data_IF_542367762303
#
_entry.id   IF_542367762303
#
_cell.length_a   1.000
_cell.length_b   1.000
_cell.length_c   1.000
_cell.angle_alpha   90.00
_cell.angle_beta   90.00
_cell.angle_gamma   90.00
#
_symmetry.space_group_name_H-M   'P 1'
#
loop_
_entity.id
_entity.type
_entity.pdbx_description
1 polymer ?
#
# COMPACT_ATOMS: atom_id res chain seq x y z
N UNK A 1 36.96 -6.28 -37.24
CA UNK A 1 35.89 -6.20 -36.67
C UNK A 1 34.90 -7.39 -37.14
N UNK A 2 34.19 -8.39 -35.71
CA UNK A 2 33.03 -8.80 -36.55
C UNK A 2 32.05 -7.95 -36.95
N UNK A 3 31.11 -8.71 -37.93
CA UNK A 3 29.54 -7.90 -37.35
C UNK A 3 28.93 -7.71 -36.79
N UNK A 4 28.86 -9.15 -35.66
CA UNK A 4 28.74 -8.85 -34.37
C UNK A 4 28.95 -7.41 -33.29
N UNK A 5 30.19 -7.79 -33.19
CA UNK A 5 30.90 -6.40 -32.65
C UNK A 5 30.15 -4.88 -33.19
N UNK A 6 30.33 -5.03 -34.46
CA UNK A 6 29.88 -3.40 -34.88
C UNK A 6 28.17 -3.14 -34.58
N UNK A 7 27.02 -3.99 -34.49
CA UNK A 7 25.67 -4.27 -34.38
C UNK A 7 25.63 -3.92 -32.84
N UNK A 8 26.37 -4.54 -32.20
CA UNK A 8 26.25 -4.41 -30.82
C UNK A 8 26.97 -2.83 -30.11
N UNK A 9 28.11 -2.56 -31.07
CA UNK A 9 28.29 -0.73 -30.96
C UNK A 9 27.17 0.19 -31.46
N UNK A 10 26.29 0.20 -32.28
CA UNK A 10 25.64 0.89 -32.88
C UNK A 10 24.39 0.83 -31.71
N UNK A 11 23.95 -0.67 -31.08
CA UNK A 11 22.86 -0.41 -30.12
C UNK A 11 22.70 -0.17 -28.63
N UNK A 12 24.26 -0.23 -28.47
CA UNK A 12 24.71 0.25 -27.31
C UNK A 12 24.92 1.88 -27.35
N UNK A 13 25.39 2.63 -28.09
CA UNK A 13 25.05 3.92 -28.71
C UNK A 13 23.82 4.65 -28.80
N UNK A 14 22.91 3.45 -29.55
CA UNK A 14 21.21 4.03 -29.72
C UNK A 14 20.77 4.14 -27.96
N UNK A 15 21.27 3.19 -27.43
CA UNK A 15 20.97 2.72 -25.54
C UNK A 15 21.12 4.51 -24.97
N UNK A 16 22.57 4.60 -25.37
CA UNK A 16 22.87 5.94 -24.87
C UNK A 16 22.37 6.70 -25.00
N UNK A 17 21.42 7.40 -26.03
CA UNK A 17 21.02 8.05 -26.64
C UNK A 17 19.37 8.34 -25.97
N UNK A 18 18.71 6.98 -25.80
CA UNK A 18 17.50 7.29 -25.28
C UNK A 18 17.58 7.72 -23.88
N UNK A 19 16.73 8.99 -23.93
CA UNK A 19 16.23 9.94 -22.50
C UNK A 19 14.74 9.75 -22.56
N UNK A 20 14.19 9.50 -21.34
CA UNK A 20 12.53 9.76 -20.90
C UNK A 20 12.85 10.86 -20.23
N UNK A 21 11.49 11.57 -20.34
CA UNK A 21 11.16 12.68 -19.65
C UNK A 21 9.74 12.26 -18.59
N UNK A 22 9.65 13.52 -17.77
CA UNK A 22 8.39 13.01 -16.68
C UNK A 22 7.90 14.44 -16.57
N UNK A 23 6.04 14.22 -16.98
CA UNK A 23 5.33 15.50 -16.57
C UNK A 23 4.49 14.66 -15.46
N UNK A 24 4.41 15.06 -14.13
CA UNK A 24 5.20 15.84 -13.47
C UNK A 24 6.69 15.50 -12.98
N UNK A 25 7.85 15.86 -12.92
CA UNK A 25 8.89 15.69 -12.55
C UNK A 25 8.77 14.67 -11.04
N UNK A 26 7.93 14.74 -10.45
CA UNK A 26 7.57 14.17 -8.76
C UNK A 26 6.80 14.19 -8.68
N UNK A 27 6.27 13.13 -7.96
CA UNK A 27 4.51 12.95 -7.70
C UNK A 27 4.69 13.16 -5.92
N UNK A 28 3.31 13.93 -5.80
CA UNK A 28 3.08 13.43 -3.68
C UNK A 28 1.86 12.72 -3.36
N UNK A 29 2.17 11.90 -2.96
CA UNK A 29 0.55 11.01 -2.63
C UNK A 29 0.43 10.78 -0.93
N UNK A 30 -0.54 10.12 -0.79
CA UNK A 30 -0.71 9.58 0.85
C UNK A 30 -0.64 8.06 0.75
N UNK A 31 0.11 7.65 1.54
CA UNK A 31 -0.08 5.61 1.39
C UNK A 31 -1.70 5.23 1.67
N UNK A 32 -1.78 4.14 1.40
CA UNK A 32 -3.60 3.26 1.31
C UNK A 32 -4.46 4.32 0.41
N UNK A 33 -3.72 5.71 0.11
CA UNK A 33 -5.03 5.98 -0.99
C UNK A 33 -4.15 6.32 -2.21
N UNK A 34 -5.50 6.04 -3.00
CA UNK A 34 -4.99 5.61 -4.78
C UNK A 34 -5.72 7.19 -4.99
N UNK A 35 -5.10 8.11 -5.19
CA UNK A 35 -5.09 9.60 -5.83
C UNK A 35 -4.95 9.52 -7.41
N UNK A 36 -5.20 7.95 -7.81
CA UNK A 36 -5.03 8.21 -9.20
C UNK A 36 -3.98 9.20 -10.05
N UNK A 37 -2.58 9.44 -9.37
CA UNK A 37 -1.99 10.21 -9.92
C UNK A 37 -1.29 9.77 -11.05
N UNK A 38 -1.29 10.84 -11.78
CA UNK A 38 -0.58 10.15 -13.15
C UNK A 38 0.94 11.33 -13.34
N UNK A 39 1.63 10.29 -14.09
CA UNK A 39 2.88 10.78 -14.61
C UNK A 39 2.72 10.50 -16.25
N UNK A 40 2.76 11.18 -17.02
CA UNK A 40 3.25 11.83 -18.77
C UNK A 40 4.48 11.08 -18.38
N UNK A 41 4.85 10.15 -19.67
CA UNK A 41 6.52 9.67 -19.68
C UNK A 41 6.57 9.93 -21.35
N UNK A 42 7.53 10.62 -21.19
CA UNK A 42 7.93 10.76 -22.92
C UNK A 42 9.28 10.28 -23.43
N UNK A 43 10.08 9.59 -24.10
CA UNK A 43 10.53 8.96 -24.76
C UNK A 43 11.31 9.66 -25.90
N UNK A 44 12.80 9.42 -25.58
CA UNK A 44 13.20 10.51 -26.64
C UNK A 44 14.74 10.11 -27.26
N UNK A 45 15.08 10.09 -28.43
CA UNK A 45 16.93 10.30 -28.89
C UNK A 45 16.98 11.70 -28.29
N UNK A 46 17.71 11.85 -27.62
CA UNK A 46 18.32 12.86 -26.84
C UNK A 46 19.11 13.59 -28.30
N UNK A 47 19.74 12.94 -28.83
CA UNK A 47 20.54 13.65 -30.18
C UNK A 47 19.74 14.25 -31.58
N UNK A 48 18.90 13.54 -31.53
CA UNK A 48 17.82 14.25 -32.67
C UNK A 48 16.87 15.01 -32.31
N UNK A 49 16.47 15.05 -30.92
CA UNK A 49 15.36 15.66 -30.31
C UNK A 49 13.76 14.83 -30.80
N UNK A 50 14.32 13.18 -30.88
CA UNK A 50 12.72 12.75 -31.42
C UNK A 50 12.09 11.90 -31.16
N UNK A 51 10.84 11.87 -30.97
CA UNK A 51 10.24 11.00 -29.90
C UNK A 51 10.37 9.48 -30.47
N UNK A 52 10.57 8.59 -29.34
CA UNK A 52 10.54 7.60 -29.51
C UNK A 52 8.81 6.57 -29.20
N UNK A 53 8.42 6.06 -30.48
CA UNK A 53 7.12 5.25 -30.35
C UNK A 53 7.60 4.08 -30.01
N UNK A 54 6.94 3.03 -29.57
CA UNK A 54 6.86 1.68 -29.73
C UNK A 54 7.44 0.98 -28.40
N UNK A 55 8.32 2.32 -27.62
CA UNK A 55 9.12 1.51 -27.04
C UNK A 55 8.82 1.26 -25.22
N UNK A 56 8.99 -0.02 -25.21
CA UNK A 56 8.71 -0.86 -23.44
C UNK A 56 9.27 -0.28 -22.80
N UNK A 57 9.20 -0.14 -21.76
CA UNK A 57 9.52 0.50 -20.35
C UNK A 57 9.51 0.25 -18.89
N UNK A 58 10.28 -0.75 -18.39
CA UNK A 58 9.48 -1.34 -17.15
C UNK A 58 9.99 -0.17 -15.75
N UNK A 59 8.72 -0.05 -15.13
CA UNK A 59 8.36 0.81 -14.31
C UNK A 59 8.67 0.02 -12.91
N UNK A 60 9.45 0.75 -12.14
CA UNK A 60 9.35 -0.25 -10.51
C UNK A 60 10.04 0.69 -9.49
N UNK A 61 9.50 0.16 -8.34
CA UNK A 61 9.88 0.79 -7.48
C UNK A 61 11.50 0.29 -6.33
N UNK A 62 12.36 1.24 -6.20
CA UNK A 62 13.60 0.03 -6.32
C UNK A 62 13.67 -0.91 -5.30
N UNK A 63 12.66 -0.64 -4.16
CA UNK A 63 12.96 -2.07 -3.07
C UNK A 63 11.86 -3.12 -3.48
N UNK A 64 10.97 -3.34 -4.61
CA UNK A 64 10.54 -3.99 -4.83
C UNK A 64 10.93 -5.33 -5.82
N UNK A 65 10.44 -6.15 -5.95
CA UNK A 65 10.98 -7.82 -6.72
C UNK A 65 9.89 -7.08 -8.27
N UNK A 66 8.77 -6.56 -7.78
CA UNK A 66 7.55 -6.76 -9.24
C UNK A 66 7.94 -5.46 -10.17
N UNK A 67 7.56 -5.34 -11.11
CA UNK A 67 7.97 -4.52 -12.13
C UNK A 67 6.15 -4.26 -12.80
N UNK A 68 5.98 -3.12 -13.50
CA UNK A 68 5.32 -2.47 -14.59
C UNK A 68 5.74 -2.52 -16.08
N UNK A 69 4.94 -3.07 -16.88
CA UNK A 69 5.31 -2.90 -18.40
C UNK A 69 4.46 -1.81 -18.83
N UNK A 70 4.90 -0.64 -19.27
CA UNK A 70 4.43 0.28 -20.37
C UNK A 70 4.82 0.13 -21.54
N UNK A 71 4.22 0.56 -22.87
CA UNK A 71 4.23 0.76 -23.93
C UNK A 71 4.13 2.55 -24.74
N UNK A 72 5.24 3.06 -25.04
CA UNK A 72 4.79 4.19 -26.00
C UNK A 72 4.32 4.42 -27.21
N UNK A 73 3.21 5.52 -26.98
CA UNK A 73 2.47 5.52 -28.21
C UNK A 73 3.11 5.70 -29.66
N UNK A 74 2.78 6.04 -30.77
CA UNK A 74 2.73 6.52 -31.88
C UNK A 74 3.52 8.18 -31.78
N UNK A 75 3.18 8.69 -30.66
CA UNK A 75 3.80 10.47 -30.51
C UNK A 75 4.86 10.32 -29.19
N UNK A 76 5.29 8.77 -29.05
CA UNK A 76 6.32 8.53 -28.23
C UNK A 76 5.84 8.70 -26.84
N UNK A 77 4.91 9.32 -26.27
CA UNK A 77 4.57 9.36 -25.33
C UNK A 77 3.71 8.07 -24.52
N UNK A 78 3.27 7.77 -22.91
CA UNK A 78 2.40 7.37 -22.50
C UNK A 78 2.27 7.60 -20.70
N UNK A 79 1.19 6.83 -20.32
CA UNK A 79 0.72 7.68 -18.91
C UNK A 79 1.10 6.26 -18.05
N UNK A 80 1.92 6.70 -17.03
CA UNK A 80 1.78 5.83 -15.78
C UNK A 80 0.69 5.90 -14.72
N UNK A 81 -0.04 5.36 -14.41
CA UNK A 81 -0.63 5.69 -13.07
C UNK A 81 -0.04 5.00 -12.29
N UNK A 82 -0.13 5.35 -10.82
CA UNK A 82 0.93 5.33 -9.51
C UNK A 82 -0.62 4.09 -8.85
N UNK A 83 0.01 3.08 -8.68
CA UNK A 83 -0.98 2.25 -7.67
C UNK A 83 -1.26 2.56 -6.05
N UNK A 84 -2.08 1.86 -5.50
CA UNK A 84 -1.90 2.18 -4.04
C UNK A 84 -0.44 1.33 -3.17
N UNK A 85 -0.09 2.98 -2.05
CA UNK A 85 1.47 2.70 -1.91
C UNK A 85 1.05 2.30 -0.49
N UNK A 86 1.92 1.07 -0.12
CA UNK A 86 2.04 0.83 1.40
C UNK A 86 3.27 0.45 1.85
N UNK A 87 3.66 1.81 1.63
CA UNK A 87 5.05 1.82 2.58
C UNK A 87 4.55 3.51 3.73
N UNK A 88 5.65 3.33 4.22
CA UNK A 88 5.80 4.93 5.46
C UNK A 88 6.20 6.07 5.03
N UNK A 89 5.70 6.99 5.67
CA UNK A 89 5.34 8.63 5.05
C UNK A 89 7.47 8.53 5.15
N UNK A 90 7.87 9.37 3.56
CA UNK A 90 9.01 9.26 3.30
C UNK A 90 9.42 9.33 1.55
N UNK A 91 10.37 9.90 1.60
CA UNK A 91 11.04 9.61 -0.32
C UNK A 91 11.48 8.87 -0.74
N UNK A 92 10.90 8.35 -1.91
CA UNK A 92 10.85 7.03 -2.67
C UNK A 92 11.54 7.26 -3.95
N UNK A 93 11.83 6.49 -4.75
CA UNK A 93 12.44 6.44 -5.92
C UNK A 93 11.63 5.21 -6.80
N UNK A 94 10.71 5.67 -7.92
CA UNK A 94 10.16 5.20 -9.10
C UNK A 94 11.15 4.97 -10.04
N UNK A 95 11.77 4.42 -10.67
CA UNK A 95 12.84 4.11 -11.64
C UNK A 95 11.82 3.43 -12.66
N UNK A 96 11.97 4.32 -14.08
CA UNK A 96 11.67 4.07 -15.49
C UNK A 96 12.92 3.77 -16.31
N UNK A 97 13.23 2.80 -16.92
CA UNK A 97 14.10 1.81 -18.00
C UNK A 97 13.55 0.65 -19.34
N UNK A 98 14.60 1.07 -20.30
CA UNK A 98 13.86 0.27 -21.25
C UNK A 98 14.17 -0.78 -20.70
N UNK A 99 12.68 -1.68 -21.68
CA UNK A 99 12.50 -3.15 -21.06
C UNK A 99 13.30 -4.11 -22.49
N UNK A 100 14.10 -4.35 -22.07
CA UNK A 100 14.85 -5.25 -23.52
C UNK A 100 14.71 -6.66 -23.20
N UNK A 101 13.89 -6.82 -22.19
CA UNK A 101 13.52 -7.99 -22.17
C UNK A 101 12.15 -8.02 -23.30
N UNK A 102 11.23 -7.27 -23.11
CA UNK A 102 10.79 -7.66 -23.90
C UNK A 102 10.72 -7.19 -25.52
N UNK A 103 11.89 -6.71 -25.86
CA UNK A 103 12.27 -6.54 -26.98
C UNK A 103 13.03 -7.33 -27.87
N UNK A 104 13.77 -7.42 -26.62
CA UNK A 104 14.97 -8.27 -27.81
C UNK A 104 14.90 -10.23 -27.15
N UNK A 105 15.31 -10.98 -28.40
CA UNK A 105 14.86 -12.40 -27.77
C UNK A 105 16.10 -13.12 -26.63
N UNK A 106 16.55 -14.10 -25.94
CA UNK A 106 17.15 -14.45 -25.27
C UNK A 106 19.02 -14.48 -25.81
N UNK A 107 18.96 -15.11 -26.92
CA UNK A 107 20.01 -15.27 -28.30
C UNK A 107 20.97 -13.43 -28.11
N UNK A 108 19.91 -12.53 -28.61
CA UNK A 108 20.22 -11.45 -29.05
C UNK A 108 20.73 -10.44 -27.45
N UNK A 109 20.09 -11.38 -26.17
CA UNK A 109 20.70 -10.52 -25.00
C UNK A 109 21.83 -10.72 -24.63
N UNK A 110 22.31 -11.96 -24.72
CA UNK A 110 23.46 -12.94 -24.45
C UNK A 110 24.52 -12.11 -25.26
N UNK A 111 24.14 -11.93 -26.75
CA UNK A 111 24.81 -11.34 -27.37
C UNK A 111 25.32 -10.08 -27.36
N UNK A 112 24.02 -9.10 -27.08
CA UNK A 112 24.50 -7.47 -26.98
C UNK A 112 24.72 -7.23 -25.65
N UNK A 113 24.40 -8.07 -24.54
CA UNK A 113 24.83 -7.17 -23.01
C UNK A 113 24.35 -5.47 -23.16
N UNK A 114 23.16 -5.68 -23.22
CA UNK A 114 22.44 -4.40 -23.03
C UNK A 114 22.09 -3.84 -21.76
N UNK A 115 23.10 -2.87 -21.26
CA UNK A 115 22.46 -2.09 -19.95
C UNK A 115 21.25 -0.94 -20.00
N UNK A 116 19.86 -1.38 -19.64
CA UNK A 116 19.26 -0.11 -19.80
C UNK A 116 19.47 0.99 -18.85
N UNK A 117 19.69 2.14 -18.96
CA UNK A 117 19.38 3.17 -18.26
C UNK A 117 18.45 3.51 -17.48
N UNK A 118 18.73 3.79 -16.31
CA UNK A 118 17.51 4.60 -15.46
C UNK A 118 17.24 5.71 -15.22
N UNK A 119 15.50 5.67 -15.43
CA UNK A 119 15.67 7.28 -14.93
C UNK A 119 14.46 7.37 -13.75
N UNK A 120 14.98 7.48 -12.66
CA UNK A 120 14.04 7.92 -11.47
C UNK A 120 13.01 9.03 -11.58
N UNK A 121 11.93 8.90 -11.25
CA UNK A 121 11.30 9.87 -10.38
C UNK A 121 11.18 9.90 -9.30
N UNK A 122 10.85 11.38 -8.41
CA UNK A 122 10.81 11.17 -6.77
C UNK A 122 9.01 10.98 -6.97
N UNK A 123 8.82 10.34 -5.50
CA UNK A 123 7.28 9.63 -5.29
C UNK A 123 7.30 9.96 -3.77
N UNK A 124 7.09 11.67 -3.03
CA UNK A 124 7.16 11.68 -1.94
C UNK A 124 5.52 11.46 -1.03
N UNK A 125 5.53 10.26 -0.17
CA UNK A 125 4.62 10.14 0.87
C UNK A 125 4.42 10.73 1.88
N UNK A 126 3.06 11.29 2.19
CA UNK A 126 2.93 11.99 3.57
C UNK A 126 2.66 11.39 4.39
N UNK A 127 2.52 11.88 5.62
CA UNK A 127 2.35 11.07 6.36
C UNK A 127 0.76 11.19 6.61
N UNK A 128 0.09 9.85 6.86
CA UNK A 128 -1.73 10.26 6.43
C UNK A 128 -2.08 10.72 7.99
N UNK A 129 -3.03 11.33 7.96
CA UNK A 129 -3.94 11.97 9.30
C UNK A 129 -5.13 11.05 9.05
N UNK A 130 -5.54 10.53 10.50
CA UNK A 130 -6.75 9.22 10.09
C UNK A 130 -7.65 9.68 11.42
N UNK A 131 -8.61 10.36 11.42
CA UNK A 131 -10.06 10.02 12.52
C UNK A 131 -9.87 8.35 12.96
N UNK A 132 -10.04 8.21 14.03
CA UNK A 132 -10.31 6.80 14.47
C UNK A 132 -11.63 7.40 15.23
N UNK A 133 -12.53 6.67 14.74
CA UNK A 133 -14.39 6.39 15.50
C UNK A 133 -14.01 5.10 15.96
N UNK A 134 -14.45 4.49 17.41
CA UNK A 134 -14.44 3.86 17.90
C UNK A 134 -15.95 3.72 18.24
N UNK A 135 -16.26 1.80 18.47
CA UNK A 135 -17.97 2.20 19.04
C UNK A 135 -17.71 0.28 19.76
N UNK A 136 -17.03 0.34 21.06
CA UNK A 136 -16.86 -1.11 22.00
C UNK A 136 -17.91 -1.02 23.21
N UNK A 137 -18.58 -2.07 22.87
CA UNK A 137 -18.99 -2.98 24.26
C UNK A 137 -18.90 -4.19 24.45
N UNK A 138 -19.21 -3.94 26.20
CA UNK A 138 -19.06 -5.43 26.78
C UNK A 138 -20.70 -5.38 27.47
N UNK A 139 -21.26 -6.39 26.79
CA UNK A 139 -22.43 -7.28 26.70
C UNK A 139 -23.81 -5.95 26.79
N UNK A 140 -23.19 -5.32 26.03
CA UNK A 140 -23.83 -4.00 25.85
C UNK A 140 -23.76 -2.67 26.80
N UNK A 141 -22.93 -2.35 27.64
CA UNK A 141 -22.20 -1.15 27.93
C UNK A 141 -20.67 -0.64 26.96
N UNK A 142 -20.54 0.19 26.97
CA UNK A 142 -19.86 0.97 26.07
C UNK A 142 -18.69 0.86 27.04
N UNK A 143 -17.63 0.55 26.93
CA UNK A 143 -16.00 0.29 27.39
C UNK A 143 -15.10 1.34 27.23
N UNK A 144 -14.56 2.41 27.94
CA UNK A 144 -13.58 3.28 27.45
C UNK A 144 -12.28 2.90 28.03
N UNK A 145 -11.93 3.27 26.86
CA UNK A 145 -10.03 3.03 26.65
C UNK A 145 -9.64 1.57 26.84
N UNK A 146 -9.86 0.93 25.44
CA UNK A 146 -9.52 -0.41 25.00
C UNK A 146 -8.51 -1.09 24.45
N UNK A 147 -7.69 -2.23 24.98
CA UNK A 147 -6.09 -2.13 24.18
C UNK A 147 -6.27 -2.53 22.71
N UNK A 148 -7.43 -3.04 22.29
CA UNK A 148 -7.83 -3.05 20.87
C UNK A 148 -7.39 -1.37 20.08
N UNK A 149 -8.02 -0.25 20.62
CA UNK A 149 -7.57 0.55 19.32
C UNK A 149 -6.35 1.16 19.64
N UNK A 150 -5.39 1.09 20.86
CA UNK A 150 -4.15 1.15 20.89
C UNK A 150 -3.28 0.45 19.86
N UNK A 151 -3.93 -0.81 19.72
CA UNK A 151 -2.98 -1.70 19.10
C UNK A 151 -3.21 -1.56 17.63
N UNK A 152 -4.78 -0.94 17.41
CA UNK A 152 -4.67 -0.53 15.68
C UNK A 152 -3.97 0.90 15.25
N UNK A 153 -3.54 1.47 16.27
CA UNK A 153 -3.17 2.48 16.42
C UNK A 153 -1.44 2.60 15.77
N UNK A 154 -1.22 1.91 16.76
CA UNK A 154 0.67 1.88 16.26
C UNK A 154 0.62 1.03 15.60
N UNK A 155 0.06 0.23 14.83
CA UNK A 155 0.14 -0.38 13.73
C UNK A 155 0.21 0.38 12.50
N UNK A 156 -1.07 1.54 12.34
CA UNK A 156 -0.55 2.54 11.04
C UNK A 156 0.47 3.65 11.41
N UNK A 157 1.03 3.88 12.53
CA UNK A 157 1.66 5.24 12.83
C UNK A 157 2.96 3.87 12.67
N UNK A 158 3.69 3.18 12.89
CA UNK A 158 4.64 2.22 12.83
C UNK A 158 4.83 1.70 10.95
N UNK A 159 3.62 1.07 10.52
CA UNK A 159 3.89 1.26 8.84
C UNK A 159 3.53 1.77 7.93
N UNK A 160 2.97 2.97 8.37
CA UNK A 160 2.97 4.23 7.39
C UNK A 160 2.98 5.60 7.99
N UNK A 161 3.38 5.67 8.99
CA UNK A 161 4.10 6.44 10.07
C UNK A 161 2.51 7.93 10.08
N UNK A 162 1.50 7.38 10.51
CA UNK A 162 0.31 7.74 10.35
C UNK A 162 0.43 8.86 11.39
N UNK A 163 -0.74 9.52 11.32
CA UNK A 163 -1.08 10.76 13.15
C UNK A 163 -2.82 10.58 12.90
N UNK A 164 -3.00 10.81 14.33
CA UNK A 164 -4.23 10.66 14.76
C UNK A 164 -5.16 12.18 14.53
N UNK A 165 -6.58 12.29 14.34
CA UNK A 165 -6.18 13.81 14.42
C UNK A 165 -8.00 13.17 15.51
N UNK A 166 -8.67 14.22 15.62
CA UNK A 166 -9.98 14.34 16.53
C UNK A 166 -11.21 15.03 15.62
N UNK A 167 -10.82 15.33 14.37
CA UNK A 167 -11.88 15.72 13.66
C UNK A 167 -11.02 15.46 12.30
N UNK A 168 -12.70 14.85 11.56
CA UNK A 168 -12.87 14.40 9.82
C UNK A 168 -12.72 15.44 9.21
N UNK A 169 -13.09 16.62 9.53
CA UNK A 169 -12.43 18.12 8.84
C UNK A 169 -10.81 18.18 8.44
N UNK A 170 -10.21 17.45 9.34
CA UNK A 170 -8.69 17.60 9.55
C UNK A 170 -8.06 16.13 9.27
N UNK A 171 -8.75 14.86 8.65
CA UNK A 171 -8.51 13.71 8.50
C UNK A 171 -8.38 13.14 6.92
N UNK A 172 -6.92 12.64 6.38
CA UNK A 172 -7.58 11.87 5.28
C UNK A 172 -8.17 10.70 5.07
N UNK A 173 -8.44 10.01 6.41
CA UNK A 173 -9.31 8.82 6.23
C UNK A 173 -9.62 8.71 7.74
N UNK A 174 -11.31 7.78 7.35
CA UNK A 174 -12.06 7.47 8.52
C UNK A 174 -11.62 5.99 8.98
N UNK A 175 -10.99 5.89 10.13
CA UNK A 175 -11.05 4.18 10.91
C UNK A 175 -12.38 3.98 11.42
N UNK A 176 -13.54 3.24 11.36
CA UNK A 176 -14.20 2.93 11.88
C UNK A 176 -14.07 1.65 12.80
N UNK A 177 -14.29 1.79 14.18
CA UNK A 177 -13.53 0.13 14.85
C UNK A 177 -14.99 0.21 15.40
N UNK A 178 -15.63 -1.31 15.07
CA UNK A 178 -16.45 -1.85 15.76
C UNK A 178 -16.65 -3.06 16.25
N UNK A 179 -16.95 -3.20 17.87
CA UNK A 179 -16.32 -4.28 18.74
C UNK A 179 -17.75 -4.62 19.59
N UNK A 180 -17.92 -5.63 19.58
CA UNK A 180 -19.29 -5.79 21.10
C UNK A 180 -18.54 -7.28 21.36
N UNK A 181 -19.15 -7.74 22.44
CA UNK A 181 -19.32 -9.05 23.61
C UNK A 181 -20.62 -9.55 23.79
N UNK A 182 -20.52 -10.75 23.48
CA UNK A 182 -21.25 -11.47 23.63
C UNK A 182 -21.81 -12.63 24.11
N UNK A 183 -22.60 -12.61 25.29
CA UNK A 183 -22.81 -14.46 26.19
C UNK A 183 -23.43 -15.16 25.12
N UNK A 184 -22.84 -16.34 24.66
CA UNK A 184 -23.19 -17.27 23.75
C UNK A 184 -23.97 -18.63 24.14
N UNK A 185 -23.88 -18.92 25.86
CA UNK A 185 -24.54 -20.03 26.43
C UNK A 185 -24.38 -18.71 27.86
N UNK A 186 -25.22 -19.36 28.36
CA UNK A 186 -25.76 -18.79 30.00
C UNK A 186 -25.06 -20.20 30.70
N UNK A 187 -24.14 -19.64 32.18
CA UNK A 187 -23.26 -20.17 32.52
C UNK A 187 -24.22 -21.63 33.28
N UNK A 188 -23.59 -22.80 33.22
CA UNK A 188 -24.29 -24.31 33.55
C UNK A 188 -24.16 -24.42 34.73
N UNK A 189 -23.21 -23.65 35.71
CA UNK A 189 -23.60 -23.91 37.47
C UNK A 189 -22.20 -22.79 37.79
N UNK A 190 -22.27 -22.48 38.95
CA UNK A 190 -21.16 -21.97 39.93
C UNK A 190 -20.23 -22.41 40.09
N UNK A 191 -20.02 -23.79 39.41
CA UNK A 191 -18.62 -24.38 39.15
C UNK A 191 -17.72 -24.04 38.21
N UNK A 192 -18.21 -23.93 37.10
CA UNK A 192 -17.48 -23.45 35.68
C UNK A 192 -17.92 -21.95 35.21
N UNK A 193 -16.68 -21.61 34.67
CA UNK A 193 -16.52 -20.10 34.24
C UNK A 193 -17.69 -19.34 33.66
N UNK A 194 -17.96 -18.27 33.53
CA UNK A 194 -18.14 -17.27 32.23
C UNK A 194 -18.10 -17.27 30.95
N UNK A 195 -17.95 -17.34 30.03
CA UNK A 195 -17.47 -17.46 28.72
C UNK A 195 -18.40 -16.34 27.98
N UNK A 196 -17.29 -15.48 27.32
CA UNK A 196 -18.35 -14.40 26.71
C UNK A 196 -17.05 -14.39 25.39
N UNK A 197 -17.97 -13.43 24.07
CA UNK A 197 -17.28 -13.74 23.16
C UNK A 197 -16.91 -12.79 22.43
N UNK A 198 -16.04 -12.21 22.04
CA UNK A 198 -15.32 -10.63 21.75
C UNK A 198 -15.52 -10.80 19.66
N UNK A 199 -16.17 -9.67 19.13
CA UNK A 199 -16.09 -9.83 17.54
C UNK A 199 -16.62 -8.74 17.17
N UNK A 200 -16.03 -8.66 16.21
CA UNK A 200 -16.20 -6.95 15.24
C UNK A 200 -16.21 -6.94 13.77
N UNK A 201 -15.91 -5.60 13.50
CA UNK A 201 -15.71 -5.44 12.35
C UNK A 201 -14.90 -4.23 12.57
N UNK A 202 -14.47 -3.49 11.02
CA UNK A 202 -13.42 -2.31 11.11
C UNK A 202 -13.14 -2.21 9.64
N UNK A 203 -13.29 -0.39 9.48
CA UNK A 203 -13.35 -0.58 7.98
C UNK A 203 -12.71 0.72 7.88
N UNK A 204 -11.99 1.10 6.79
CA UNK A 204 -11.01 2.18 6.38
C UNK A 204 -11.86 3.15 5.20
N UNK A 205 -12.13 4.28 5.30
CA UNK A 205 -12.87 4.94 4.04
C UNK A 205 -11.85 5.84 3.59
N UNK A 206 -11.51 6.49 2.53
CA UNK A 206 -10.64 7.72 2.16
C UNK A 206 -12.23 9.40 2.50
N UNK A 207 -11.64 9.95 3.36
CA UNK A 207 -12.70 11.25 3.00
C UNK A 207 -12.80 12.01 2.57
N UNK A 208 -12.24 11.95 1.21
CA UNK A 208 -11.94 13.01 0.30
C UNK A 208 -12.71 12.41 -1.18
N UNK A 209 -13.05 11.19 -0.79
CA UNK A 209 -13.78 10.25 -1.79
C UNK A 209 -15.16 9.26 -1.29
N UNK A 210 -14.96 9.19 -0.04
CA UNK A 210 -16.19 8.14 0.32
C UNK A 210 -15.90 6.92 -0.20
N UNK A 211 -14.78 6.80 -0.65
CA UNK A 211 -13.88 5.08 -1.42
C UNK A 211 -13.54 4.15 -0.17
N UNK A 212 -14.02 3.07 0.10
CA UNK A 212 -13.45 2.03 0.95
C UNK A 212 -12.17 1.72 0.20
N UNK A 213 -11.35 1.86 1.59
CA UNK A 213 -9.72 1.41 1.41
C UNK A 213 -10.01 -0.19 1.76
N UNK A 214 -10.43 -0.36 2.76
CA UNK A 214 -10.46 -1.71 3.30
C UNK A 214 -11.70 -2.13 4.50
N UNK A 215 -11.79 -3.30 4.26
CA UNK A 215 -12.93 -3.87 5.72
C UNK A 215 -12.85 -4.75 5.88
N UNK A 216 -13.03 -5.21 6.95
CA UNK A 216 -12.77 -6.76 7.56
C UNK A 216 -13.75 -6.71 8.64
N UNK A 217 -14.02 -8.23 8.98
CA UNK A 217 -14.62 -8.73 10.16
C UNK A 217 -13.68 -9.13 10.84
N UNK A 218 -13.38 -9.08 12.08
CA UNK A 218 -12.94 -9.42 13.26
C UNK A 218 -13.09 -10.41 14.06
N UNK A 219 -12.40 -11.98 13.72
CA UNK A 219 -12.84 -12.98 14.03
C UNK A 219 -13.09 -13.13 15.68
N UNK A 220 -13.49 -14.05 15.99
CA UNK A 220 -14.04 -13.91 17.84
C UNK A 220 -13.41 -14.69 18.51
N UNK A 221 -13.10 -13.82 19.58
CA UNK A 221 -12.19 -14.07 20.52
C UNK A 221 -12.72 -14.34 22.31
N UNK A 222 -12.57 -15.21 22.57
CA UNK A 222 -13.17 -16.17 23.83
C UNK A 222 -12.96 -15.50 24.97
N UNK A 223 -12.75 -14.68 25.96
CA UNK A 223 -12.85 -14.39 26.97
C UNK A 223 -13.49 -15.38 28.54
N UNK A 224 -13.20 -15.45 29.73
CA UNK A 224 -13.44 -16.51 30.98
C UNK A 224 -12.97 -15.61 31.90
N UNK A 225 -13.76 -15.99 32.81
CA UNK A 225 -13.73 -15.91 34.71
C UNK A 225 -14.88 -16.85 35.30
N UNK A 226 -13.97 -16.64 36.31
CA UNK A 226 -14.82 -17.47 37.37
C UNK A 226 -16.41 -17.10 38.21
N UNK A 227 -16.13 -15.27 38.39
CA UNK A 227 -16.95 -14.97 39.29
C UNK A 227 -17.50 -13.46 38.33
N UNK A 228 -17.15 -13.28 36.96
CA UNK A 228 -17.88 -12.13 36.85
C UNK A 228 -17.88 -12.37 34.87
N UNK A 229 -19.32 -11.97 34.60
CA UNK A 229 -19.47 -12.01 33.06
C UNK A 229 -18.82 -10.88 32.71
N UNK A 230 -18.82 -9.79 33.11
CA UNK A 230 -18.28 -8.46 32.83
C UNK A 230 -16.61 -8.68 32.43
N UNK A 231 -15.80 -9.38 33.31
CA UNK A 231 -14.46 -9.63 33.45
C UNK A 231 -14.50 -10.47 32.76
N UNK A 232 -15.56 -11.62 32.18
CA UNK A 232 -14.94 -12.83 31.22
C UNK A 232 -15.40 -12.40 30.00
N UNK A 233 -15.81 -10.68 29.50
CA UNK A 233 -16.24 -9.77 28.77
C UNK A 233 -14.71 -8.95 28.48
N UNK A 234 -14.28 -8.59 28.90
CA UNK A 234 -13.04 -7.46 29.18
C UNK A 234 -11.98 -8.49 28.83
N UNK A 235 -11.68 -9.76 29.20
CA UNK A 235 -10.87 -11.05 28.81
C UNK A 235 -11.13 -11.00 27.42
N UNK A 236 -11.90 -11.40 26.82
CA UNK A 236 -12.83 -11.39 25.52
C UNK A 236 -11.96 -10.33 24.36
N UNK A 237 -12.15 -9.31 24.62
CA UNK A 237 -11.68 -8.14 24.53
C UNK A 237 -10.35 -7.80 24.50
N UNK A 238 -9.70 -8.43 25.47
CA UNK A 238 -7.96 -8.37 25.75
C UNK A 238 -7.16 -9.56 24.79
N UNK A 239 -8.07 -10.75 24.23
CA UNK A 239 -7.61 -12.14 24.05
C UNK A 239 -7.43 -11.19 22.30
N UNK A 240 -8.72 -10.62 22.05
CA UNK A 240 -8.82 -10.19 20.34
C UNK A 240 -7.69 -9.02 20.40
N UNK A 241 -7.43 -8.10 21.16
CA UNK A 241 -6.60 -7.17 21.11
C UNK A 241 -5.16 -7.74 20.84
N UNK A 242 -4.84 -9.04 21.18
CA UNK A 242 -3.78 -9.43 21.48
C UNK A 242 -3.28 -10.29 19.83
N UNK A 243 -4.76 -10.95 19.29
CA UNK A 243 -4.37 -11.79 17.95
C UNK A 243 -4.81 -10.71 17.07
N UNK A 244 -5.18 -10.06 17.05
CA UNK A 244 -5.75 -8.81 15.99
C UNK A 244 -4.75 -8.92 14.97
N UNK A 245 -4.97 -9.29 13.90
CA UNK A 245 -4.21 -9.19 12.57
C UNK A 245 -4.60 -8.88 11.44
N UNK A 246 -4.20 -7.55 11.12
CA UNK A 246 -5.06 -7.01 10.24
C UNK A 246 -4.63 -6.74 9.01
N UNK A 247 -4.85 -7.37 7.85
CA UNK A 247 -3.64 -7.38 6.70
C UNK A 247 -3.06 -6.09 5.78
N UNK A 248 -3.44 -5.17 6.72
CA UNK A 248 -2.92 -3.77 6.46
C UNK A 248 -1.26 -3.66 7.49
N UNK A 249 -1.17 -4.58 8.23
CA UNK A 249 -0.47 -4.10 9.34
C UNK A 249 0.74 -5.49 8.49
N UNK A 250 1.06 -5.83 8.23
CA UNK A 250 1.40 -6.93 7.61
C UNK A 250 2.45 -6.43 6.61
#
# INVERSE_FOLDING_TARGET
ESISSIVAGILRDYNDRIQIRFDPSSLQTIPLINDDKRITVTVIDKDMGQNLASIWLRVKFSDESDHDLILTKDDGSTIYQLKKIMFPAGSYVLSFSVDYESILSKRSRSLLKMRPKQFPVTVVLSAPKIMFQETITNLGDQVPDSPIVESIKRCFEDNYSATFVSNKADSDMLLDLHVSTLEHTERISDIYPYFVHASGSISLVNVGTDQEIFNTTIAEEKGADFYSIEKAGINALKNLAKKMDLDLCK
#
